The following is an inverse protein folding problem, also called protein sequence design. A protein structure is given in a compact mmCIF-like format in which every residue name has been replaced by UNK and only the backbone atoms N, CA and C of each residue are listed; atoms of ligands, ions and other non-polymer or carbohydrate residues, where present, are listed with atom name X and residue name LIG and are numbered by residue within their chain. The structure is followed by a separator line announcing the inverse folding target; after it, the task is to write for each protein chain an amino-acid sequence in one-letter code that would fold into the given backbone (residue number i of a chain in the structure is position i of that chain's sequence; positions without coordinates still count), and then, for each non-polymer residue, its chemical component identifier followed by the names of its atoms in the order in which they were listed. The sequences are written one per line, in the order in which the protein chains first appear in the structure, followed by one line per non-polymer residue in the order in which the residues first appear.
data_IF_848441045427
#
_entry.id   IF_848441045427
#
_cell.length_a   1.000
_cell.length_b   1.000
_cell.length_c   1.000
_cell.angle_alpha   90.00
_cell.angle_beta   90.00
_cell.angle_gamma   90.00
#
_symmetry.space_group_name_H-M   'P 1'
#
loop_
_entity.id
_entity.type
_entity.pdbx_description
1 polymer ?
#
# COMPACT_ATOMS: atom_id res chain seq x y z
N UNK A 1 0.10 -5.75 -19.03
CA UNK A 1 -1.13 -5.36 -17.90
C UNK A 1 -0.69 -4.78 -16.64
N UNK A 2 -1.56 -3.98 -15.83
CA UNK A 2 -0.26 -3.57 -14.21
C UNK A 2 -1.45 -3.57 -13.66
N UNK A 3 -1.63 -3.88 -12.40
CA UNK A 3 -2.54 -3.56 -11.14
C UNK A 3 -2.49 -2.13 -10.10
N UNK A 4 -3.42 -1.66 -10.01
CA UNK A 4 -3.29 -0.22 -9.54
C UNK A 4 -3.81 -1.44 -7.88
N UNK A 5 -2.64 -0.54 -6.99
CA UNK A 5 -2.41 -0.64 -5.40
C UNK A 5 -2.65 0.81 -4.56
N UNK A 6 -3.18 0.34 -3.51
CA UNK A 6 -3.15 1.49 -2.01
C UNK A 6 -1.94 0.48 -1.37
N UNK A 7 -1.12 1.62 -1.30
CA UNK A 7 0.24 1.32 -0.28
C UNK A 7 0.63 2.43 0.58
N UNK A 8 1.36 2.41 1.86
CA UNK A 8 2.26 2.61 2.63
C UNK A 8 3.81 2.81 2.20
N UNK A 9 4.25 3.82 2.93
CA UNK A 9 5.78 4.02 2.73
C UNK A 9 6.40 3.89 4.44
N UNK A 10 7.11 3.10 4.95
CA UNK A 10 7.84 3.04 6.03
C UNK A 10 8.14 4.45 6.63
N UNK A 11 8.05 4.73 7.58
CA UNK A 11 7.59 6.03 8.14
C UNK A 11 9.54 6.41 8.85
N UNK A 12 9.89 5.15 8.98
CA UNK A 12 11.57 5.18 9.64
C UNK A 12 12.13 5.64 8.84
N UNK A 13 13.06 6.48 9.05
CA UNK A 13 14.17 7.15 8.08
C UNK A 13 14.64 6.42 7.81
N UNK A 14 15.41 6.59 6.54
CA UNK A 14 16.07 5.54 5.39
C UNK A 14 15.51 4.14 4.89
N UNK A 15 14.62 3.73 6.14
CA UNK A 15 13.63 2.73 5.51
C UNK A 15 13.41 2.54 4.01
N UNK A 16 12.69 3.31 3.72
CA UNK A 16 11.95 3.59 2.62
C UNK A 16 11.02 2.60 2.32
N UNK A 17 10.81 1.52 3.01
CA UNK A 17 10.28 0.14 2.30
C UNK A 17 8.65 0.39 2.47
N UNK A 18 8.47 0.10 1.26
CA UNK A 18 6.75 -0.07 0.46
C UNK A 18 5.99 -1.13 0.91
N UNK A 19 4.79 -0.87 1.57
CA UNK A 19 3.79 -1.72 2.42
C UNK A 19 2.43 -1.80 1.37
N UNK A 20 2.40 -3.36 0.80
CA UNK A 20 0.99 -3.11 -0.21
C UNK A 20 -0.26 -2.76 0.58
N UNK A 21 -1.30 -2.11 0.94
CA UNK A 21 -2.33 -2.29 1.52
C UNK A 21 -3.04 -3.19 0.80
N UNK A 22 -4.03 -2.54 -0.30
CA UNK A 22 -5.04 -2.90 -0.73
C UNK A 22 -4.77 -2.73 -2.65
N UNK A 23 -5.58 -4.06 -3.07
CA UNK A 23 -5.79 -4.40 -4.85
C UNK A 23 -6.91 -3.07 -4.62
N UNK A 24 -6.67 -1.99 -5.85
CA UNK A 24 -7.72 -1.04 -6.48
C UNK A 24 -8.37 -1.88 -7.49
N UNK A 25 -7.65 -2.76 -8.13
CA UNK A 25 -7.85 -3.61 -9.58
C UNK A 25 -7.21 -3.48 -10.79
N UNK A 26 -7.25 -4.20 -12.09
CA UNK A 26 -6.49 -3.51 -12.78
C UNK A 26 -6.28 -2.08 -13.15
N UNK A 27 -4.80 -1.67 -13.58
CA UNK A 27 -4.79 -0.49 -13.95
C UNK A 27 -5.00 -0.07 -15.28
N UNK A 28 -5.78 0.95 -15.51
CA UNK A 28 -6.28 1.63 -16.64
C UNK A 28 -5.17 2.81 -17.39
N UNK A 29 -4.34 2.98 -16.47
CA UNK A 29 -2.99 3.81 -16.82
C UNK A 29 -3.84 5.19 -16.05
N UNK A 30 -4.60 4.94 -14.84
CA UNK A 30 -4.94 6.19 -13.98
C UNK A 30 -4.04 6.35 -12.81
N UNK A 31 -3.36 7.65 -12.19
CA UNK A 31 -2.79 7.69 -11.06
C UNK A 31 -3.52 8.12 -9.77
N UNK A 32 -4.79 8.51 -10.13
CA UNK A 32 -5.64 8.94 -9.00
C UNK A 32 -6.96 8.08 -8.77
N UNK A 33 -6.75 7.21 -8.46
CA UNK A 33 -7.60 6.01 -7.62
C UNK A 33 -8.52 7.02 -6.24
N UNK A 34 -9.62 7.06 -6.74
CA UNK A 34 -10.37 7.44 -5.10
C UNK A 34 -10.15 6.26 -4.36
N UNK A 35 -10.03 6.47 -3.06
CA UNK A 35 -9.97 5.61 -1.69
C UNK A 35 -11.19 4.51 -1.77
N UNK A 36 -11.14 3.78 -2.66
CA UNK A 36 -12.70 2.26 -2.51
C UNK A 36 -12.64 1.53 -1.37
N UNK A 37 -13.18 2.20 -0.50
CA UNK A 37 -13.89 1.21 1.03
C UNK A 37 -13.77 1.71 2.21
N UNK A 38 -13.79 0.64 3.07
CA UNK A 38 -14.14 1.01 4.35
C UNK A 38 -13.08 1.14 5.26
N UNK A 39 -11.40 1.90 5.04
CA UNK A 39 -10.28 2.15 5.34
C UNK A 39 -10.22 2.86 6.60
N UNK A 40 -9.92 2.21 8.25
CA UNK A 40 -9.78 2.33 8.76
C UNK A 40 -9.20 3.68 8.75
N UNK A 41 -9.85 4.73 9.93
CA UNK A 41 -9.42 5.92 9.92
C UNK A 41 -7.87 5.42 10.22
N UNK A 42 -7.08 4.96 10.90
CA UNK A 42 -5.95 4.93 11.73
C UNK A 42 -5.93 3.41 11.54
N UNK A 43 -4.68 2.60 11.24
CA UNK A 43 -3.92 1.05 11.54
C UNK A 43 -2.88 1.31 11.47
N UNK A 44 -2.40 0.01 12.18
CA UNK A 44 -1.13 -0.54 12.10
C UNK A 44 -0.58 -1.63 11.68
N UNK A 45 0.66 -1.07 11.25
CA UNK A 45 1.78 -1.89 10.37
C UNK A 45 2.88 -2.44 10.81
N UNK A 46 3.70 -3.35 11.20
CA UNK A 46 4.90 -3.65 11.83
C UNK A 46 5.51 -4.02 9.93
N UNK A 47 6.56 -3.14 10.13
CA UNK A 47 7.65 -3.07 8.99
C UNK A 47 8.83 -4.16 9.15
N UNK A 48 8.89 -5.31 8.23
CA UNK A 48 9.65 -6.33 8.51
C UNK A 48 10.81 -6.10 7.71
N UNK A 49 10.82 -4.69 7.21
CA UNK A 49 12.47 -4.20 6.87
C UNK A 49 13.28 -3.65 7.98
N UNK A 50 12.49 -2.76 8.70
CA UNK A 50 13.18 -1.81 9.73
C UNK A 50 12.39 -2.59 11.21
N UNK A 51 11.47 -3.73 11.55
CA UNK A 51 11.20 -4.33 12.59
C UNK A 51 10.45 -3.07 13.69
N UNK A 52 9.80 -2.05 13.26
CA UNK A 52 9.21 -1.38 13.81
C UNK A 52 7.64 -1.11 13.48
N UNK A 53 6.75 -1.41 14.59
CA UNK A 53 5.55 -1.35 14.19
C UNK A 53 5.09 0.52 14.08
N UNK A 54 4.20 0.61 13.02
CA UNK A 54 3.89 2.01 12.40
C UNK A 54 2.59 2.04 12.78
N UNK A 55 1.77 3.27 13.43
CA UNK A 55 0.62 3.88 12.78
C UNK A 55 0.56 4.70 11.64
N UNK A 56 -0.83 4.10 11.00
CA UNK A 56 -0.74 5.01 9.37
C UNK A 56 -2.59 5.22 9.24
N UNK A 57 -2.61 6.46 8.41
CA UNK A 57 -3.69 7.25 8.37
C UNK A 57 -4.24 6.75 6.78
N UNK A 58 -4.84 7.35 6.54
CA UNK A 58 -5.81 7.69 4.91
C UNK A 58 -4.88 8.46 4.42
N UNK A 59 -4.40 9.77 5.04
CA UNK A 59 -3.46 10.40 4.68
C UNK A 59 -2.25 10.06 3.92
N UNK A 60 -1.52 9.07 4.77
CA UNK A 60 -0.42 8.29 4.41
C UNK A 60 -0.34 7.26 3.11
N UNK A 61 -1.72 7.34 3.08
CA UNK A 61 -1.62 6.13 1.64
C UNK A 61 -1.45 6.93 0.32
N UNK A 62 -1.07 6.02 -1.05
CA UNK A 62 -0.55 6.64 -1.78
C UNK A 62 -1.17 5.08 -2.93
N UNK A 63 -1.51 5.61 -3.53
CA UNK A 63 -1.97 4.60 -5.61
C UNK A 63 -0.38 4.18 -5.86
N UNK A 64 -0.22 3.05 -6.71
CA UNK A 64 0.83 2.70 -7.36
C UNK A 64 0.25 1.65 -7.93
N UNK A 65 1.48 1.61 -8.97
CA UNK A 65 0.88 0.39 -10.41
C UNK A 65 2.30 -0.60 -9.79
N UNK A 66 1.50 -1.68 -10.25
CA UNK A 66 2.83 -2.96 -10.47
C UNK A 66 2.39 -3.71 -11.30
N UNK A 67 3.25 -4.27 -11.91
CA UNK A 67 3.18 -5.45 -13.05
C UNK A 67 3.00 -6.79 -12.28
N UNK A 68 2.22 -7.04 -13.02
CA UNK A 68 1.46 -8.63 -12.27
C UNK A 68 2.43 -9.89 -11.65
N UNK A 69 3.91 -10.07 -12.52
CA UNK A 69 4.32 -10.99 -11.72
C UNK A 69 5.38 -10.27 -10.78
N UNK A 70 5.01 -9.01 -10.26
CA UNK A 70 5.61 -8.63 -8.79
C UNK A 70 3.79 -8.62 -7.82
N UNK A 71 2.66 -9.38 -7.99
CA UNK A 71 1.89 -9.74 -7.27
C UNK A 71 2.04 -11.05 -6.85
N UNK A 72 2.98 -11.80 -6.71
CA UNK A 72 2.78 -12.87 -6.21
C UNK A 72 3.59 -13.01 -5.17
N UNK A 73 3.31 -12.72 -3.89
CA UNK A 73 3.21 -12.45 -2.26
C UNK A 73 2.68 -11.27 -1.83
N UNK A 74 1.79 -10.61 -2.51
CA UNK A 74 1.20 -8.84 -1.86
C UNK A 74 0.08 -10.12 -1.56
N UNK A 75 -0.11 -9.87 -0.10
CA UNK A 75 -1.46 -9.89 0.59
C UNK A 75 -1.86 -8.47 1.09
N UNK A 76 -3.35 -8.34 0.34
CA UNK A 76 -4.14 -7.66 1.26
C UNK A 76 -3.98 -7.43 2.97
N UNK A 77 -3.71 -6.54 3.43
CA UNK A 77 -3.53 -6.31 4.78
C UNK A 77 -4.35 -5.60 5.67
N UNK A 78 -5.36 -6.40 5.94
CA UNK A 78 -6.73 -5.94 6.65
C UNK A 78 -7.65 -7.30 7.43
#
# INVERSE_FOLDING_TARGET
MKYAYWSVICKTPECGNRHYAKLIGESEGRTNYLLQGDLPQEFHYHCEKCGIDHSYTVDDMVSVEIDPPALSGLREWW
#
